data_IF_429437480432
#
_entry.id   IF_429437480432
#
_cell.length_a   1.000
_cell.length_b   1.000
_cell.length_c   1.000
_cell.angle_alpha   90.00
_cell.angle_beta   90.00
_cell.angle_gamma   90.00
#
_symmetry.space_group_name_H-M   'P 1'
#
loop_
_entity.id
_entity.type
_entity.pdbx_description
1 polymer ?
#
# COMPACT_ATOMS: atom_id res chain seq x y z
N UNK A 1 11.49 35.16 76.03
CA UNK A 1 10.59 33.76 75.89
C UNK A 1 10.05 33.45 76.90
N UNK A 2 8.93 33.26 77.57
CA UNK A 2 8.44 32.98 78.82
C UNK A 2 8.82 31.58 78.82
N UNK A 3 9.82 30.75 79.77
CA UNK A 3 10.01 29.93 80.25
C UNK A 3 8.91 28.73 80.76
N UNK A 4 7.36 29.35 80.52
CA UNK A 4 6.24 28.90 80.81
C UNK A 4 5.53 28.41 79.47
N UNK A 5 5.67 28.99 78.52
CA UNK A 5 5.46 27.91 77.14
C UNK A 5 6.54 26.81 76.38
N UNK A 6 8.38 27.20 77.16
CA UNK A 6 9.03 26.02 76.99
C UNK A 6 8.24 24.84 77.71
N UNK A 7 7.96 24.97 78.90
CA UNK A 7 7.45 23.60 79.53
C UNK A 7 5.94 23.28 78.65
N UNK A 8 5.04 24.22 78.52
CA UNK A 8 3.92 23.28 78.29
C UNK A 8 4.19 23.21 76.52
N UNK A 9 5.21 22.97 76.13
CA UNK A 9 5.48 22.39 74.69
C UNK A 9 5.83 21.14 74.57
N UNK A 10 7.04 21.33 76.22
CA UNK A 10 7.49 20.31 76.28
C UNK A 10 6.67 18.87 76.61
N UNK A 11 5.45 19.39 77.66
CA UNK A 11 4.74 18.35 77.77
C UNK A 11 3.79 17.89 77.19
N UNK A 12 3.34 18.73 76.44
CA UNK A 12 2.59 18.61 75.00
C UNK A 12 3.65 17.96 73.93
N UNK A 13 4.59 17.46 73.72
CA UNK A 13 5.60 16.86 72.83
C UNK A 13 5.93 15.88 73.56
N UNK A 14 5.87 15.01 74.84
CA UNK A 14 5.87 14.14 76.18
C UNK A 14 4.52 13.33 76.04
N UNK A 15 3.69 13.97 76.01
CA UNK A 15 1.88 13.77 75.48
C UNK A 15 1.57 13.29 74.28
N UNK A 16 2.11 14.05 72.88
CA UNK A 16 1.73 13.81 71.40
C UNK A 16 3.32 13.84 70.92
N UNK A 17 3.69 13.29 71.37
CA UNK A 17 5.18 13.44 70.60
C UNK A 17 5.22 11.78 69.78
N UNK A 18 4.61 11.13 70.84
CA UNK A 18 4.32 9.59 70.18
C UNK A 18 3.59 9.40 68.33
N UNK A 19 2.42 9.76 69.00
CA UNK A 19 1.46 9.68 67.84
C UNK A 19 1.92 10.91 66.87
N UNK A 20 2.70 12.10 66.93
CA UNK A 20 3.27 13.08 65.70
C UNK A 20 4.15 12.38 65.22
N UNK A 21 5.61 11.01 66.12
CA UNK A 21 6.11 10.36 65.32
C UNK A 21 5.44 8.94 64.15
N UNK A 22 4.37 9.05 64.83
CA UNK A 22 3.44 7.78 63.91
C UNK A 22 3.10 8.35 62.85
N UNK A 23 2.22 9.77 62.99
CA UNK A 23 1.88 10.27 61.68
C UNK A 23 3.06 10.40 60.59
N UNK A 24 4.23 11.20 60.95
CA UNK A 24 5.24 11.05 60.61
C UNK A 24 5.69 10.02 59.93
N UNK A 25 6.02 9.09 60.30
CA UNK A 25 6.53 7.64 59.58
C UNK A 25 5.57 7.37 58.78
N UNK A 26 3.94 7.42 58.68
CA UNK A 26 2.74 7.03 57.76
C UNK A 26 2.74 7.89 56.88
N UNK A 27 3.08 9.24 57.05
CA UNK A 27 2.94 9.85 55.76
C UNK A 27 4.38 10.21 54.91
N UNK A 28 5.33 9.49 55.68
CA UNK A 28 6.90 9.77 54.88
C UNK A 28 6.62 7.92 54.13
N UNK A 29 6.33 6.91 54.77
CA UNK A 29 5.84 5.50 54.33
C UNK A 29 5.53 5.86 52.98
N UNK A 30 3.39 6.47 52.98
CA UNK A 30 2.41 6.88 52.00
C UNK A 30 3.50 7.35 50.65
N UNK A 31 4.10 8.43 50.78
CA UNK A 31 5.00 9.27 50.36
C UNK A 31 6.03 8.85 49.16
N UNK A 32 6.96 7.55 50.11
CA UNK A 32 7.60 6.99 49.36
C UNK A 32 6.97 5.89 48.44
N UNK A 33 6.04 5.29 49.17
CA UNK A 33 5.52 4.15 48.45
C UNK A 33 4.41 4.20 47.18
N UNK A 34 4.22 5.43 47.47
CA UNK A 34 2.82 5.57 46.17
C UNK A 34 3.35 7.29 45.61
N UNK A 35 3.49 8.01 46.03
CA UNK A 35 4.18 9.06 45.06
C UNK A 35 5.25 9.62 44.75
N UNK A 36 6.51 8.52 44.86
CA UNK A 36 7.85 8.96 44.71
C UNK A 36 7.50 8.06 43.06
N UNK A 37 6.87 6.84 43.07
CA UNK A 37 7.05 6.22 41.60
C UNK A 37 5.58 6.87 40.96
N UNK A 38 5.10 7.81 41.31
CA UNK A 38 4.40 8.81 39.65
C UNK A 38 5.24 9.49 39.83
N UNK A 39 5.65 10.03 40.33
CA UNK A 39 6.64 11.69 40.20
C UNK A 39 7.74 10.88 39.46
N UNK A 40 8.61 9.87 39.96
CA UNK A 40 9.50 9.29 38.88
C UNK A 40 8.91 9.18 37.46
N UNK A 41 7.38 8.53 36.95
CA UNK A 41 6.91 8.29 35.98
C UNK A 41 6.24 9.78 35.16
N UNK A 42 6.33 10.90 36.28
CA UNK A 42 5.97 11.67 35.10
C UNK A 42 7.00 12.55 35.01
N UNK A 43 8.21 12.01 35.61
CA UNK A 43 9.45 13.33 35.13
C UNK A 43 9.89 12.46 34.00
N UNK A 44 10.05 11.02 33.65
CA UNK A 44 10.26 10.04 32.75
C UNK A 44 9.63 10.62 31.08
N UNK A 45 8.15 10.78 31.67
CA UNK A 45 7.31 11.42 30.62
C UNK A 45 7.52 12.26 30.23
N UNK A 46 7.72 13.59 30.76
CA UNK A 46 7.93 14.87 30.15
C UNK A 46 9.75 14.87 29.96
N UNK A 47 10.54 14.35 30.13
CA UNK A 47 11.70 13.81 29.17
C UNK A 47 11.44 13.71 28.21
N UNK A 48 10.89 12.41 28.50
CA UNK A 48 10.30 11.53 26.88
C UNK A 48 9.91 12.60 25.87
N UNK A 49 9.20 13.59 26.23
CA UNK A 49 8.15 14.52 25.48
C UNK A 49 8.94 15.07 24.95
N UNK A 50 10.37 15.88 25.81
CA UNK A 50 11.32 16.88 25.24
C UNK A 50 12.09 15.88 24.02
N UNK A 51 12.56 15.30 24.16
CA UNK A 51 13.19 14.17 23.38
C UNK A 51 12.48 13.94 22.04
N UNK A 52 11.46 13.75 21.96
CA UNK A 52 10.35 13.79 20.47
C UNK A 52 10.44 14.86 19.94
N UNK A 53 10.18 16.32 20.59
CA UNK A 53 10.45 17.77 20.00
C UNK A 53 11.87 17.94 19.26
N UNK A 54 13.03 17.71 19.67
CA UNK A 54 13.95 17.31 19.40
C UNK A 54 14.91 16.75 18.27
N UNK A 55 13.95 15.47 17.79
CA UNK A 55 13.68 14.20 16.77
C UNK A 55 12.68 15.26 15.69
N UNK A 56 11.51 15.64 16.05
CA UNK A 56 11.01 15.99 15.14
C UNK A 56 11.53 17.38 14.35
N UNK A 57 12.44 18.30 14.47
CA UNK A 57 13.75 18.74 13.26
C UNK A 57 14.36 18.19 12.73
N UNK A 58 14.70 16.89 13.23
CA UNK A 58 15.69 15.88 12.23
C UNK A 58 14.60 15.32 11.23
N UNK A 59 13.25 14.64 11.81
CA UNK A 59 12.27 14.68 10.61
C UNK A 59 12.15 15.22 9.55
N UNK A 60 12.06 16.31 9.56
CA UNK A 60 11.63 17.63 8.51
C UNK A 60 12.90 17.38 7.66
N UNK A 61 14.04 17.29 7.70
CA UNK A 61 14.91 16.83 6.90
C UNK A 61 15.56 15.74 6.23
N UNK A 62 14.71 14.80 6.67
CA UNK A 62 14.73 13.54 6.64
C UNK A 62 13.56 12.67 5.78
N UNK A 63 12.50 13.95 5.58
CA UNK A 63 11.59 13.70 4.75
C UNK A 63 11.97 14.47 4.14
N UNK A 64 12.55 15.78 3.58
CA UNK A 64 12.72 16.52 2.42
C UNK A 64 13.81 15.79 1.37
N UNK A 65 14.92 14.98 2.35
CA UNK A 65 15.67 14.30 1.61
C UNK A 65 15.04 12.75 0.86
N UNK A 66 14.11 12.58 1.42
CA UNK A 66 13.14 11.63 0.70
C UNK A 66 12.67 11.94 -0.11
N UNK A 67 11.84 12.96 -0.36
CA UNK A 67 10.99 13.31 -1.50
C UNK A 67 11.97 14.02 -2.56
N UNK A 68 13.26 14.17 -2.42
CA UNK A 68 14.29 15.00 -3.55
C UNK A 68 14.40 13.61 -4.37
N UNK A 69 14.84 12.76 -3.64
CA UNK A 69 14.92 11.79 -4.36
C UNK A 69 14.00 11.08 -5.02
N UNK A 70 13.05 10.74 -4.30
CA UNK A 70 11.26 10.58 -5.21
C UNK A 70 11.38 11.63 -6.81
N UNK A 71 11.53 12.82 -6.42
CA UNK A 71 11.41 13.65 -7.55
C UNK A 71 12.72 13.39 -8.52
N UNK A 72 13.87 12.79 -8.23
CA UNK A 72 14.87 12.74 -9.72
C UNK A 72 14.73 11.39 -9.74
N UNK A 73 13.87 10.14 -9.21
CA UNK A 73 13.90 8.69 -9.83
C UNK A 73 12.36 9.39 -10.81
N UNK A 74 11.62 10.07 -10.34
CA UNK A 74 10.53 10.17 -11.88
C UNK A 74 11.30 10.67 -12.85
N UNK A 75 11.78 11.81 -12.66
CA UNK A 75 12.59 12.84 -13.83
C UNK A 75 13.57 11.17 -14.15
N UNK A 76 13.68 10.22 -13.94
CA UNK A 76 14.35 9.14 -14.81
C UNK A 76 13.72 8.77 -15.40
N UNK A 77 12.53 8.38 -14.81
CA UNK A 77 11.92 7.24 -15.53
C UNK A 77 10.95 8.65 -16.99
N UNK A 78 11.13 9.93 -16.74
CA UNK A 78 10.29 10.47 -17.59
C UNK A 78 11.38 10.80 -18.83
N UNK A 79 12.98 10.64 -18.77
CA UNK A 79 13.93 10.48 -19.60
C UNK A 79 13.68 9.19 -20.25
N UNK A 80 13.76 8.52 -19.44
CA UNK A 80 13.64 7.15 -20.38
C UNK A 80 12.53 6.50 -21.35
N UNK A 81 10.81 7.24 -20.77
CA UNK A 81 10.33 6.99 -21.45
C UNK A 81 10.07 8.06 -22.95
N UNK A 82 10.62 9.64 -22.41
CA UNK A 82 10.78 10.44 -24.23
C UNK A 82 12.01 10.00 -25.00
N UNK A 83 13.22 9.19 -24.49
CA UNK A 83 13.67 8.01 -25.75
C UNK A 83 13.16 6.68 -26.08
N UNK A 84 12.05 6.48 -25.45
CA UNK A 84 11.48 5.37 -25.96
C UNK A 84 10.25 5.45 -26.92
N UNK A 85 10.01 7.00 -26.78
CA UNK A 85 8.89 7.33 -27.81
C UNK A 85 9.19 7.95 -28.80
N UNK A 86 10.41 8.39 -28.66
CA UNK A 86 11.13 9.48 -30.12
C UNK A 86 11.94 7.81 -30.72
N UNK A 87 12.38 6.43 -30.40
CA UNK A 87 12.44 5.50 -31.09
C UNK A 87 11.31 5.17 -31.61
N UNK A 88 10.17 4.90 -30.85
CA UNK A 88 9.03 4.25 -31.96
C UNK A 88 8.40 5.41 -32.80
N UNK A 89 8.00 6.88 -32.50
CA UNK A 89 8.38 7.70 -33.72
C UNK A 89 9.23 7.59 -34.58
N UNK A 90 10.43 7.36 -34.94
CA UNK A 90 11.35 7.30 -36.17
C UNK A 90 11.17 5.57 -36.44
N UNK A 91 10.35 4.89 -35.73
CA UNK A 91 10.01 3.37 -36.65
C UNK A 91 8.93 3.68 -36.84
N UNK A 92 8.27 4.38 -36.28
CA UNK A 92 6.90 4.49 -37.53
C UNK A 92 7.32 5.23 -38.85
N UNK A 93 7.52 6.26 -38.60
CA UNK A 93 8.46 7.18 -40.08
C UNK A 93 8.76 5.88 -41.10
N UNK A 94 10.03 5.38 -40.91
CA UNK A 94 10.53 3.99 -41.77
C UNK A 94 9.29 3.32 -42.24
N UNK A 95 8.54 2.57 -40.92
CA UNK A 95 7.87 1.93 -41.43
C UNK A 95 6.43 2.37 -42.74
N UNK A 96 6.08 3.63 -42.02
CA UNK A 96 5.14 4.27 -43.27
C UNK A 96 5.76 4.20 -44.69
N UNK A 97 7.22 4.89 -44.82
CA UNK A 97 7.53 4.94 -45.72
C UNK A 97 8.26 3.50 -46.66
N UNK A 98 8.16 2.32 -45.97
CA UNK A 98 8.55 1.17 -46.20
C UNK A 98 7.18 0.43 -46.92
N UNK A 99 6.06 1.04 -46.06
CA UNK A 99 4.56 0.50 -46.64
C UNK A 99 4.08 1.38 -47.52
N UNK A 100 4.53 2.60 -47.79
CA UNK A 100 4.26 3.91 -49.48
C UNK A 100 4.99 3.01 -50.30
N UNK A 101 6.49 2.71 -49.65
CA UNK A 101 7.22 2.06 -51.23
C UNK A 101 6.53 0.61 -51.97
N UNK A 102 6.54 -0.18 -51.29
CA UNK A 102 6.05 -1.44 -51.34
C UNK A 102 4.15 -1.59 -51.86
N UNK A 103 3.80 -0.51 -51.33
CA UNK A 103 2.47 -0.77 -51.94
C UNK A 103 2.43 0.05 -53.27
N UNK A 104 3.30 0.81 -53.76
CA UNK A 104 3.64 1.17 -54.65
C UNK A 104 4.00 0.23 -55.94
N UNK A 105 4.92 -0.54 -55.25
CA UNK A 105 5.44 -1.78 -56.24
C UNK A 105 4.25 -2.74 -56.31
N UNK A 106 3.80 -3.33 -55.97
CA UNK A 106 2.39 -3.98 -55.90
C UNK A 106 1.36 -3.50 -56.56
N UNK A 107 1.25 -1.93 -56.64
CA UNK A 107 -0.06 -1.79 -57.29
C UNK A 107 0.14 -1.84 -59.09
N UNK A 108 -1.29 -3.17 -58.85
CA UNK A 108 -1.55 -3.54 -60.39
C UNK A 108 -2.48 -2.80 -60.79
N UNK A 109 -2.72 -1.76 -61.59
CA UNK A 109 -3.88 -0.81 -62.05
C UNK A 109 -4.84 -1.96 -62.32
N UNK A 110 -5.94 -1.58 -61.90
CA UNK A 110 -7.28 -2.88 -62.25
C UNK A 110 -7.38 -4.04 -61.43
N UNK A 111 -6.77 -4.23 -60.60
CA UNK A 111 -7.44 -5.34 -59.54
C UNK A 111 -8.76 -5.52 -58.90
N UNK A 112 -9.74 -5.49 -58.90
CA UNK A 112 -10.85 -5.28 -58.27
C UNK A 112 -10.59 -6.39 -56.72
N UNK A 113 -11.04 -5.33 -55.50
CA UNK A 113 -10.16 -5.84 -54.30
C UNK A 113 -10.79 -6.95 -54.01
N UNK A 114 -9.55 -8.05 -53.96
CA UNK A 114 -9.82 -9.56 -52.98
C UNK A 114 -10.18 -9.62 -51.98
N UNK A 115 -10.95 -9.28 -51.11
CA UNK A 115 -11.57 -9.54 -49.85
C UNK A 115 -10.99 -10.62 -49.26
N UNK A 116 -9.97 -10.65 -48.37
CA UNK A 116 -9.34 -11.61 -47.91
C UNK A 116 -10.42 -12.41 -46.61
N UNK A 117 -11.65 -11.96 -46.48
CA UNK A 117 -12.55 -12.32 -45.45
C UNK A 117 -13.30 -14.16 -45.80
N UNK A 118 -12.83 -14.41 -47.35
CA UNK A 118 -13.32 -15.23 -47.54
C UNK A 118 -12.97 -17.04 -47.56
N UNK A 119 -11.73 -17.10 -47.22
CA UNK A 119 -10.80 -17.90 -47.11
C UNK A 119 -10.97 -19.11 -46.38
N UNK A 120 -11.49 -19.05 -45.42
CA UNK A 120 -12.25 -19.69 -44.34
C UNK A 120 -13.61 -20.59 -44.50
N UNK A 121 -13.29 -21.44 -45.42
CA UNK A 121 -14.59 -22.30 -45.90
C UNK A 121 -14.37 -23.16 -47.10
N UNK A 122 -13.72 -24.40 -47.00
CA UNK A 122 -14.31 -25.22 -47.91
C UNK A 122 -12.86 -26.28 -48.07
N UNK A 123 -13.15 -27.23 -47.30
CA UNK A 123 -12.34 -28.35 -47.63
C UNK A 123 -12.88 -29.86 -46.66
N UNK A 124 -14.05 -29.78 -46.15
CA UNK A 124 -14.28 -30.52 -45.78
C UNK A 124 -14.74 -32.23 -47.01
N UNK A 125 -13.78 -33.08 -47.01
CA UNK A 125 -13.63 -34.23 -47.10
C UNK A 125 -12.33 -34.77 -47.44
N UNK A 126 -11.98 -36.11 -47.15
CA UNK A 126 -10.77 -36.82 -47.48
C UNK A 126 -9.49 -36.76 -46.32
N UNK A 127 -9.88 -36.45 -45.00
CA UNK A 127 -8.47 -37.16 -44.49
C UNK A 127 -8.94 -37.29 -42.88
N UNK A 128 -10.26 -38.54 -42.96
CA UNK A 128 -10.55 -38.94 -41.73
C UNK A 128 -9.26 -40.40 -41.06
N UNK A 129 -8.37 -40.54 -41.77
CA UNK A 129 -7.30 -41.29 -41.36
C UNK A 129 -6.50 -41.34 -40.31
N UNK A 130 -6.12 -39.28 -40.22
CA UNK A 130 -4.89 -39.24 -39.48
C UNK A 130 -5.50 -38.21 -38.40
N UNK A 131 -6.71 -38.19 -38.37
CA UNK A 131 -7.36 -37.67 -37.02
C UNK A 131 -7.38 -38.55 -36.08
N UNK A 132 -7.75 -39.76 -36.27
CA UNK A 132 -8.00 -41.36 -35.36
C UNK A 132 -6.69 -41.24 -34.44
N UNK A 133 -5.75 -41.11 -34.96
CA UNK A 133 -3.98 -41.34 -34.17
C UNK A 133 -3.33 -40.43 -33.48
N UNK A 134 -3.85 -39.01 -34.02
CA UNK A 134 -3.86 -38.00 -32.72
C UNK A 134 -4.85 -37.68 -31.86
N UNK A 135 -5.88 -37.85 -32.13
CA UNK A 135 -7.09 -38.00 -30.73
C UNK A 135 -6.75 -39.26 -29.96
N UNK A 136 -6.17 -39.68 -29.73
CA UNK A 136 -5.82 -41.52 -28.85
C UNK A 136 -4.83 -41.01 -28.24
N UNK A 137 -3.75 -40.12 -28.50
CA UNK A 137 -2.59 -39.82 -27.72
C UNK A 137 -2.94 -38.80 -26.74
N UNK A 138 -4.19 -37.88 -26.85
CA UNK A 138 -4.28 -36.70 -25.81
C UNK A 138 -5.52 -37.64 -24.80
N UNK A 139 -6.24 -38.79 -25.54
CA UNK A 139 -7.29 -39.05 -24.46
C UNK A 139 -7.11 -40.00 -23.60
N UNK A 140 -5.84 -39.97 -23.21
CA UNK A 140 -5.04 -40.67 -21.88
C UNK A 140 -4.93 -39.68 -20.64
N UNK A 141 -5.06 -38.84 -20.69
CA UNK A 141 -5.22 -37.98 -19.70
C UNK A 141 -6.40 -36.76 -19.45
N UNK A 142 -6.90 -37.47 -18.50
CA UNK A 142 -8.49 -36.51 -17.94
C UNK A 142 -9.50 -36.48 -18.82
N UNK A 143 -9.95 -37.64 -18.57
CA UNK A 143 -11.38 -37.82 -18.40
C UNK A 143 -12.33 -37.56 -17.32
N UNK A 144 -12.75 -36.30 -17.29
CA UNK A 144 -13.71 -36.20 -16.48
C UNK A 144 -14.70 -34.67 -16.78
N UNK A 145 -16.28 -34.73 -17.15
CA UNK A 145 -16.89 -33.51 -17.49
C UNK A 145 -17.01 -32.57 -16.53
N UNK A 146 -16.49 -31.52 -16.61
CA UNK A 146 -16.44 -30.35 -16.09
C UNK A 146 -17.03 -29.06 -16.97
N UNK A 147 -18.62 -28.79 -16.48
CA UNK A 147 -18.61 -27.49 -17.20
C UNK A 147 -17.31 -26.08 -17.11
N UNK A 148 -17.40 -25.96 -18.42
CA UNK A 148 -16.56 -24.69 -18.41
C UNK A 148 -17.17 -23.57 -17.90
N UNK A 149 -16.89 -23.52 -16.56
CA UNK A 149 -17.74 -22.00 -15.32
C UNK A 149 -16.95 -20.97 -16.59
N UNK A 150 -17.91 -20.05 -16.95
CA UNK A 150 -18.13 -19.06 -17.29
C UNK A 150 -16.65 -17.95 -16.16
N UNK A 151 -16.38 -17.37 -16.94
CA UNK A 151 -15.32 -16.66 -15.73
C UNK A 151 -16.03 -15.57 -14.80
N UNK A 152 -17.28 -15.19 -15.20
CA UNK A 152 -18.74 -14.75 -14.32
C UNK A 152 -19.62 -15.08 -15.65
N UNK A 153 -20.92 -15.04 -14.67
CA UNK A 153 -21.58 -15.36 -15.21
C UNK A 153 -22.38 -14.91 -16.25
N UNK A 154 -22.08 -13.24 -15.35
CA UNK A 154 -23.13 -11.87 -15.26
C UNK A 154 -22.12 -10.82 -15.92
N UNK A 155 -21.32 -11.64 -16.29
CA UNK A 155 -20.45 -9.98 -17.19
C UNK A 155 -20.76 -10.27 -18.68
N UNK A 156 -21.51 -9.22 -19.08
CA UNK A 156 -21.20 -8.69 -20.56
C UNK A 156 -20.58 -7.65 -21.00
N UNK A 157 -19.66 -8.09 -21.71
CA UNK A 157 -18.36 -7.18 -22.33
C UNK A 157 -19.25 -5.70 -23.25
N UNK A 158 -20.17 -5.92 -23.78
CA UNK A 158 -20.78 -4.91 -24.53
C UNK A 158 -21.78 -3.92 -24.00
N UNK A 159 -22.24 -4.39 -22.43
CA UNK A 159 -22.97 -3.59 -21.59
C UNK A 159 -22.49 -3.11 -20.32
N UNK A 160 -21.08 -3.85 -19.62
CA UNK A 160 -20.73 -3.68 -18.48
C UNK A 160 -21.22 -4.33 -17.40
N UNK A 161 -21.37 -4.34 -16.45
CA UNK A 161 -21.76 -5.22 -15.34
C UNK A 161 -23.12 -4.72 -14.68
N UNK A 162 -24.46 -4.53 -15.62
CA UNK A 162 -25.80 -4.18 -15.44
C UNK A 162 -26.62 -4.15 -13.98
N UNK A 163 -25.30 -4.65 -13.04
CA UNK A 163 -26.81 -5.56 -11.38
C UNK A 163 -25.22 -5.48 -10.48
N UNK A 164 -25.50 -4.51 -9.12
CA UNK A 164 -24.83 -4.59 -7.98
C UNK A 164 -23.94 -4.60 -7.74
N UNK A 165 -23.29 -3.01 -7.57
CA UNK A 165 -22.53 -2.67 -6.61
C UNK A 165 -21.33 -2.44 -6.91
N UNK A 166 -20.15 -2.24 -7.87
CA UNK A 166 -19.51 -1.79 -7.81
C UNK A 166 -18.43 -1.06 -7.21
N UNK A 167 -19.13 -1.04 -5.21
CA UNK A 167 -18.69 0.22 -4.48
C UNK A 167 -17.00 -0.56 -4.36
N UNK A 168 -16.03 -0.44 -5.46
CA UNK A 168 -14.59 -0.54 -4.39
C UNK A 168 -14.58 1.48 -4.80
N UNK A 169 -14.76 1.06 -3.60
CA UNK A 169 -14.49 2.71 -3.25
C UNK A 169 -13.10 2.52 -2.18
N UNK A 170 -11.63 2.78 -2.44
CA UNK A 170 -10.77 2.74 -1.25
C UNK A 170 -11.78 3.86 0.20
N UNK A 171 -11.30 2.59 1.20
CA UNK A 171 -11.73 3.27 2.64
C UNK A 171 -11.09 4.56 2.79
N UNK A 172 -11.58 5.74 3.09
CA UNK A 172 -11.21 6.84 3.48
C UNK A 172 -9.99 6.48 4.32
N UNK A 173 -8.53 7.06 4.34
CA UNK A 173 -7.84 7.22 5.69
C UNK A 173 -7.87 7.88 6.70
N UNK A 174 -8.71 7.16 7.65
CA UNK A 174 -9.43 7.49 8.93
C UNK A 174 -7.88 7.68 9.99
N UNK A 175 -7.03 9.00 9.48
CA UNK A 175 -6.54 9.41 10.69
C UNK A 175 -6.98 8.70 12.10
N UNK A 176 -7.09 7.95 12.63
CA UNK A 176 -7.03 7.46 13.69
C UNK A 176 -5.58 6.73 15.14
N UNK A 177 -4.57 6.91 14.69
CA UNK A 177 -3.78 7.23 15.83
C UNK A 177 -3.88 8.40 16.79
N UNK A 178 -4.28 7.98 18.23
CA UNK A 178 -4.29 8.89 19.12
C UNK A 178 -5.76 9.25 20.03
N UNK A 179 -5.56 8.82 20.67
CA UNK A 179 -7.28 8.21 21.77
C UNK A 179 -7.27 7.46 22.87
#
# INVERSE_FOLDING_TARGET
SSPAMLNAAADFLAAYGWPLLIGVCAAAFIYSRYVRPAAAAAAQRARAAAAKRSDSAADSEEFAARQARVAEARERQLRQLQLDAEQRAAKQVEATAANSASASAGYVPGQPGRNRRSLLKYTGDETDAVSAAQQRRNASKGGSGGGKRRLRDEYNPLVGDSGAAARYRPPPCTSAGGG
#
